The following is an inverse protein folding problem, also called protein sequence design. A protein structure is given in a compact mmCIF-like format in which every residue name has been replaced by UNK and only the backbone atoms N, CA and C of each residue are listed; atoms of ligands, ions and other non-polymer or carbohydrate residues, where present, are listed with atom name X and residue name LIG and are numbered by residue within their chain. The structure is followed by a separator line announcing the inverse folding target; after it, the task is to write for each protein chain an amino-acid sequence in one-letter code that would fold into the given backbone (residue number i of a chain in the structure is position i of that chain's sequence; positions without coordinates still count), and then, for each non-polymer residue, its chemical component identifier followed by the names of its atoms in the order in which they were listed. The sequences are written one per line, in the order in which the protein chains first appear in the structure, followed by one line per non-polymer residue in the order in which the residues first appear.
data_IF_981959436476
#
_entry.id   IF_981959436476
#
_cell.length_a   1.000
_cell.length_b   1.000
_cell.length_c   1.000
_cell.angle_alpha   90.00
_cell.angle_beta   90.00
_cell.angle_gamma   90.00
#
_symmetry.space_group_name_H-M   'P 1'
#
loop_
_entity.id
_entity.type
_entity.pdbx_description
1 polymer ?
#
# COMPACT_ATOMS: atom_id res chain seq x y z
N UNK A 1 -38.56 -38.71 44.61
CA UNK A 1 -38.69 -37.15 43.83
C UNK A 1 -37.44 -36.15 43.77
N UNK A 2 -37.09 -36.14 44.79
CA UNK A 2 -36.00 -34.94 44.83
C UNK A 2 -34.66 -35.38 44.34
N UNK A 3 -34.07 -36.67 44.08
CA UNK A 3 -32.87 -37.33 43.79
C UNK A 3 -33.15 -36.46 42.18
N UNK A 4 -34.57 -37.60 41.86
CA UNK A 4 -34.32 -37.12 40.12
C UNK A 4 -34.16 -35.64 40.06
N UNK A 5 -35.56 -34.34 40.29
CA UNK A 5 -35.08 -33.57 40.26
C UNK A 5 -33.65 -32.51 40.03
N UNK A 6 -32.85 -32.52 41.09
CA UNK A 6 -31.32 -32.63 41.27
C UNK A 6 -30.18 -33.44 40.17
N UNK A 7 -30.91 -34.76 39.52
CA UNK A 7 -29.84 -34.82 38.30
C UNK A 7 -29.76 -34.26 37.24
N UNK A 8 -31.79 -33.96 36.93
CA UNK A 8 -32.11 -33.38 35.91
C UNK A 8 -31.56 -31.65 35.87
N UNK A 9 -31.17 -31.08 37.07
CA UNK A 9 -30.97 -29.74 37.45
C UNK A 9 -29.36 -29.61 37.03
N UNK A 10 -28.72 -30.85 37.06
CA UNK A 10 -27.17 -30.98 37.24
C UNK A 10 -26.44 -31.36 35.31
N UNK A 11 -27.67 -32.04 35.26
CA UNK A 11 -27.31 -32.11 33.56
C UNK A 11 -27.53 -30.89 32.61
N UNK A 12 -28.61 -29.85 32.71
CA UNK A 12 -28.80 -28.41 32.49
C UNK A 12 -27.84 -27.70 32.62
N UNK A 13 -26.94 -27.77 34.19
CA UNK A 13 -26.36 -27.05 34.05
C UNK A 13 -24.32 -27.11 33.36
N UNK A 14 -24.56 -28.68 33.24
CA UNK A 14 -23.26 -29.08 32.55
C UNK A 14 -23.79 -28.37 30.73
N UNK A 15 -24.71 -28.78 30.46
CA UNK A 15 -25.19 -28.73 28.97
C UNK A 15 -25.21 -27.13 28.61
N UNK A 16 -25.75 -26.44 29.49
CA UNK A 16 -25.40 -24.59 29.72
C UNK A 16 -24.08 -24.59 29.46
N UNK A 17 -23.32 -24.96 30.76
CA UNK A 17 -22.01 -24.76 30.67
C UNK A 17 -21.02 -25.04 29.05
N UNK A 18 -21.12 -26.17 28.27
CA UNK A 18 -20.74 -26.83 27.36
C UNK A 18 -21.17 -25.67 26.01
N UNK A 19 -22.52 -25.22 25.99
CA UNK A 19 -22.99 -24.79 24.92
C UNK A 19 -22.38 -22.71 25.17
N UNK A 20 -22.04 -22.39 26.26
CA UNK A 20 -21.63 -21.04 26.64
C UNK A 20 -20.45 -21.33 26.21
N UNK A 21 -19.09 -22.43 26.83
CA UNK A 21 -18.03 -22.45 25.93
C UNK A 21 -17.55 -22.72 24.59
N UNK A 22 -18.24 -23.44 24.01
CA UNK A 22 -18.46 -23.86 22.50
C UNK A 22 -19.20 -22.19 22.06
N UNK A 23 -19.74 -21.50 22.53
CA UNK A 23 -20.08 -20.42 22.05
C UNK A 23 -18.73 -19.55 21.88
N UNK A 24 -18.13 -19.21 23.13
CA UNK A 24 -16.99 -18.46 23.32
C UNK A 24 -15.31 -18.83 22.47
N UNK A 25 -15.89 -19.97 22.52
CA UNK A 25 -14.53 -20.59 21.36
C UNK A 25 -15.18 -20.44 20.21
N UNK A 26 -16.19 -20.16 19.49
CA UNK A 26 -16.71 -19.84 18.24
C UNK A 26 -16.37 -18.69 18.05
N UNK A 27 -16.70 -17.72 18.88
CA UNK A 27 -16.45 -16.05 18.81
C UNK A 27 -14.70 -16.00 18.90
N UNK A 28 -14.32 -16.35 19.40
CA UNK A 28 -13.02 -16.05 19.85
C UNK A 28 -11.93 -16.73 18.77
N UNK A 29 -12.41 -17.57 17.87
CA UNK A 29 -11.64 -18.11 16.94
C UNK A 29 -12.42 -17.94 15.52
N UNK A 30 -12.93 -17.05 15.35
CA UNK A 30 -13.11 -16.00 14.16
C UNK A 30 -12.49 -14.83 13.96
N UNK A 31 -11.88 -13.99 15.40
CA UNK A 31 -11.55 -12.68 15.96
C UNK A 31 -9.92 -13.25 15.01
N UNK A 32 -9.14 -14.25 14.90
CA UNK A 32 -8.03 -14.25 14.67
C UNK A 32 -7.91 -15.04 12.80
N UNK A 33 -8.91 -15.80 12.89
CA UNK A 33 -8.94 -16.31 11.01
C UNK A 33 -9.74 -15.28 10.30
N UNK A 34 -10.33 -14.15 10.88
CA UNK A 34 -10.68 -13.14 10.01
C UNK A 34 -9.42 -12.12 9.81
N UNK A 35 -8.22 -11.89 10.88
CA UNK A 35 -7.26 -11.75 11.08
C UNK A 35 -6.36 -11.52 10.33
N UNK A 36 -6.05 -13.06 9.82
CA UNK A 36 -5.15 -13.79 9.00
C UNK A 36 -6.03 -14.00 7.94
N UNK A 37 -7.24 -13.86 7.61
CA UNK A 37 -7.56 -13.81 6.31
C UNK A 37 -7.67 -12.51 5.49
N UNK A 38 -8.03 -11.32 6.79
CA UNK A 38 -8.21 -9.99 6.33
C UNK A 38 -6.19 -9.57 5.84
N UNK A 39 -5.16 -10.21 6.72
CA UNK A 39 -4.14 -10.34 6.07
C UNK A 39 -3.23 -10.83 4.89
N UNK A 40 -3.62 -11.94 4.57
CA UNK A 40 -3.92 -12.42 3.46
C UNK A 40 -4.73 -12.24 1.90
N UNK A 41 -6.37 -11.36 2.35
CA UNK A 41 -6.60 -11.10 1.08
C UNK A 41 -6.32 -9.66 1.07
N UNK A 42 -5.43 -8.81 1.67
CA UNK A 42 -4.55 -7.77 1.59
C UNK A 42 -2.75 -8.11 1.65
N UNK A 43 -2.51 -9.41 1.48
CA UNK A 43 -1.65 -10.05 0.84
C UNK A 43 -1.46 -9.50 -0.53
N UNK A 44 -1.24 -8.59 -0.80
CA UNK A 44 -0.81 -8.15 -2.42
C UNK A 44 -0.04 -9.20 -2.84
N UNK A 45 -0.08 -9.89 -3.95
CA UNK A 45 0.62 -10.73 -4.53
C UNK A 45 1.84 -10.21 -4.60
N UNK A 46 2.98 -10.68 -3.99
CA UNK A 46 4.33 -10.93 -4.07
C UNK A 46 4.90 -11.96 -4.91
N UNK A 47 5.07 -11.40 -6.10
CA UNK A 47 5.15 -12.22 -7.28
C UNK A 47 6.33 -12.95 -7.72
N UNK A 48 7.12 -11.84 -7.79
CA UNK A 48 8.43 -11.70 -8.72
C UNK A 48 9.11 -10.86 -8.06
N UNK A 49 10.87 -11.74 -7.64
CA UNK A 49 12.04 -11.37 -7.41
C UNK A 49 13.40 -10.81 -8.42
N UNK A 50 13.30 -9.64 -8.49
CA UNK A 50 13.84 -8.86 -9.42
C UNK A 50 15.15 -7.56 -9.47
N UNK A 51 16.20 -7.94 -10.25
CA UNK A 51 17.24 -7.08 -9.89
C UNK A 51 17.18 -5.76 -10.35
N UNK A 52 16.02 -5.73 -11.43
CA UNK A 52 15.50 -4.64 -12.60
C UNK A 52 14.27 -4.34 -12.18
N UNK A 53 13.97 -3.16 -11.41
CA UNK A 53 12.17 -2.61 -10.85
C UNK A 53 11.96 -1.32 -11.32
N UNK A 54 10.86 -1.28 -11.67
CA UNK A 54 10.10 -0.01 -11.96
C UNK A 54 8.95 0.29 -11.27
N UNK A 55 8.79 1.90 -10.97
CA UNK A 55 8.11 2.12 -9.81
C UNK A 55 7.37 3.31 -10.69
N UNK A 56 6.12 3.28 -10.80
CA UNK A 56 4.99 4.20 -11.30
C UNK A 56 4.34 4.86 -10.37
N UNK A 57 4.00 6.13 -10.44
CA UNK A 57 3.01 7.13 -9.30
C UNK A 57 2.19 8.03 -9.84
N UNK A 58 1.40 8.28 -9.56
CA UNK A 58 0.24 9.40 -9.78
C UNK A 58 0.22 10.30 -8.85
N UNK A 59 0.62 11.76 -8.77
CA UNK A 59 -0.12 12.88 -7.95
C UNK A 59 -0.77 13.74 -8.45
N UNK A 60 -1.61 14.59 -7.93
CA UNK A 60 -2.41 15.39 -7.96
C UNK A 60 -2.48 16.43 -7.30
N UNK A 61 -2.77 17.70 -7.89
CA UNK A 61 -2.78 19.15 -7.02
C UNK A 61 -1.12 19.37 -6.31
N UNK A 62 -1.29 19.80 -5.51
CA UNK A 62 0.16 20.28 -4.54
C UNK A 62 1.52 19.16 -4.86
N UNK A 63 1.07 18.12 -4.53
CA UNK A 63 1.70 17.00 -4.63
C UNK A 63 2.36 16.46 -6.00
N UNK A 64 1.67 17.26 -6.78
CA UNK A 64 2.12 16.43 -8.57
C UNK A 64 2.90 17.92 -8.68
N UNK A 65 3.10 19.25 -8.41
CA UNK A 65 4.29 20.13 -8.28
C UNK A 65 5.20 19.56 -7.74
N UNK A 66 5.09 19.16 -6.57
CA UNK A 66 6.71 18.67 -5.87
C UNK A 66 6.86 17.59 -6.41
N UNK A 67 6.10 16.56 -7.05
CA UNK A 67 6.76 15.75 -7.56
C UNK A 67 7.40 15.94 -9.37
N UNK A 68 6.83 17.06 -10.13
CA UNK A 68 7.56 17.58 -11.03
C UNK A 68 9.03 18.03 -10.42
N UNK A 69 8.97 19.13 -9.65
CA UNK A 69 10.09 19.49 -8.88
C UNK A 69 10.78 18.61 -8.87
N UNK A 70 10.81 17.39 -7.64
CA UNK A 70 11.66 16.23 -7.65
C UNK A 70 12.26 16.11 -9.22
N UNK A 71 11.74 15.39 -9.94
CA UNK A 71 12.15 15.12 -11.27
C UNK A 71 13.23 15.97 -12.11
N UNK A 72 12.77 16.97 -11.99
CA UNK A 72 13.31 18.22 -12.46
C UNK A 72 14.94 18.49 -11.93
N UNK A 73 14.98 18.29 -10.36
CA UNK A 73 16.40 18.38 -9.94
C UNK A 73 17.36 16.89 -10.42
N UNK A 74 16.79 15.80 -10.98
CA UNK A 74 17.84 15.05 -11.35
C UNK A 74 17.68 14.85 -12.98
N UNK A 75 18.85 14.39 -13.53
CA UNK A 75 19.32 13.97 -14.36
C UNK A 75 18.49 12.74 -15.20
N UNK A 76 17.63 12.42 -16.58
CA UNK A 76 16.69 11.04 -16.77
C UNK A 76 17.80 9.54 -16.36
N UNK A 77 18.99 9.93 -16.78
CA UNK A 77 19.55 8.56 -16.48
C UNK A 77 20.61 8.86 -15.47
N UNK A 78 20.50 8.04 -14.10
CA UNK A 78 20.86 8.17 -13.03
C UNK A 78 22.01 7.58 -12.63
N UNK A 79 23.20 8.19 -11.82
CA UNK A 79 24.07 7.34 -11.15
C UNK A 79 23.47 6.40 -9.97
N UNK A 80 24.89 5.73 -9.30
CA UNK A 80 24.14 4.94 -8.27
C UNK A 80 24.05 5.52 -7.16
N UNK A 81 24.54 6.57 -6.83
CA UNK A 81 24.43 7.55 -5.76
C UNK A 81 23.19 8.30 -5.78
N UNK A 82 22.94 9.21 -7.03
CA UNK A 82 21.66 9.51 -7.16
C UNK A 82 20.49 8.58 -7.61
N UNK A 83 20.50 7.68 -7.77
CA UNK A 83 19.57 6.41 -7.54
C UNK A 83 18.86 5.99 -6.46
N UNK A 84 20.19 6.22 -5.19
CA UNK A 84 19.71 6.16 -4.00
C UNK A 84 19.30 7.30 -3.28
N UNK A 85 19.49 8.51 -3.60
CA UNK A 85 18.99 9.54 -3.37
C UNK A 85 17.33 9.72 -3.92
N UNK A 86 17.29 9.46 -5.18
CA UNK A 86 16.11 9.60 -5.98
C UNK A 86 14.78 8.68 -5.10
N UNK A 87 15.19 7.70 -4.62
CA UNK A 87 14.46 6.46 -4.27
C UNK A 87 14.16 6.93 -2.85
N UNK A 88 14.97 7.63 -1.82
CA UNK A 88 14.62 8.41 -0.81
C UNK A 88 13.67 9.42 -0.61
N UNK A 89 14.37 10.85 -1.67
CA UNK A 89 13.05 11.52 -1.74
C UNK A 89 11.97 10.72 -2.30
N UNK A 90 11.43 10.02 -3.49
CA UNK A 90 10.10 9.72 -3.23
C UNK A 90 9.68 8.63 -2.08
N UNK A 91 10.42 8.27 -1.31
CA UNK A 91 9.70 7.47 0.22
C UNK A 91 8.82 9.11 0.35
N UNK A 92 9.21 10.20 0.83
CA UNK A 92 8.66 11.39 1.18
C UNK A 92 7.38 11.60 0.61
N UNK A 93 6.92 11.30 -1.02
CA UNK A 93 5.74 11.70 -1.58
C UNK A 93 4.93 10.49 -1.66
N UNK A 94 5.51 9.52 -1.85
CA UNK A 94 4.69 7.96 -1.85
C UNK A 94 3.32 8.33 -0.77
N UNK A 95 3.29 8.28 -0.29
CA UNK A 95 1.81 8.40 0.73
C UNK A 95 0.70 9.75 0.23
N UNK A 96 1.02 10.41 -0.82
CA UNK A 96 -0.05 11.46 -1.45
C UNK A 96 -0.37 10.74 -2.80
N UNK A 97 0.26 9.31 -3.01
CA UNK A 97 0.19 8.70 -4.28
C UNK A 97 -1.51 8.81 -4.71
N UNK A 98 -1.72 9.13 -5.72
CA UNK A 98 -3.26 8.50 -5.99
C UNK A 98 -3.68 7.39 -6.69
N UNK A 99 -2.01 6.92 -7.30
CA UNK A 99 -2.34 5.43 -8.29
C UNK A 99 -0.79 5.25 -8.05
N UNK A 100 -0.59 4.02 -7.55
CA UNK A 100 0.65 3.54 -8.22
C UNK A 100 0.72 1.80 -9.12
N UNK A 101 2.17 1.54 -9.38
CA UNK A 101 2.69 0.04 -9.70
C UNK A 101 3.73 0.42 -9.05
N UNK A 102 4.25 -1.34 -9.19
CA UNK A 102 5.47 -1.67 -8.51
C UNK A 102 5.71 -2.98 -9.72
N UNK A 103 6.97 -3.35 -10.73
CA UNK A 103 6.78 -4.79 -11.02
C UNK A 103 8.03 -4.86 -11.40
N UNK A 104 9.08 -6.25 -12.01
CA UNK A 104 9.78 -6.31 -12.55
C UNK A 104 9.68 -5.12 -13.82
N UNK A 105 11.24 -4.94 -14.33
CA UNK A 105 10.88 -3.55 -15.19
C UNK A 105 11.33 -4.25 -16.99
N UNK A 106 10.57 -4.99 -17.32
CA UNK A 106 9.98 -4.87 -19.20
C UNK A 106 10.73 -3.89 -20.29
N UNK A 107 10.34 -2.62 -19.77
CA UNK A 107 10.66 -1.51 -20.30
C UNK A 107 11.12 -0.31 -19.91
N UNK A 108 11.71 0.93 -20.34
CA UNK A 108 12.50 2.20 -19.55
C UNK A 108 10.85 2.59 -19.16
N UNK A 109 10.60 3.65 -18.13
CA UNK A 109 9.55 4.27 -17.66
C UNK A 109 9.29 5.15 -18.59
N UNK A 110 8.72 4.84 -19.49
CA UNK A 110 8.50 6.14 -19.89
C UNK A 110 6.89 6.78 -20.26
N UNK A 111 6.23 5.67 -20.28
CA UNK A 111 4.61 5.70 -20.07
C UNK A 111 4.04 4.93 -19.25
N UNK A 112 2.83 5.23 -19.19
CA UNK A 112 1.92 4.32 -18.60
C UNK A 112 0.50 4.66 -18.32
N UNK A 113 -0.19 3.96 -18.23
CA UNK A 113 -1.47 4.07 -18.44
C UNK A 113 -2.22 4.53 -16.92
N UNK A 114 -2.85 5.59 -16.64
CA UNK A 114 -3.80 5.87 -15.57
C UNK A 114 -5.35 5.88 -15.78
N UNK A 115 -6.38 5.69 -15.04
CA UNK A 115 -7.65 5.63 -15.44
C UNK A 115 -7.99 7.50 -15.27
N UNK A 116 -7.28 7.66 -14.67
CA UNK A 116 -7.53 9.08 -14.69
C UNK A 116 -6.59 10.11 -15.24
N UNK A 117 -7.24 11.70 -15.92
CA UNK A 117 -6.58 12.15 -16.64
C UNK A 117 -5.93 13.55 -16.09
N UNK A 118 -5.95 13.99 -14.67
CA UNK A 118 -5.67 14.52 -13.96
C UNK A 118 -4.31 14.62 -13.17
N UNK A 119 -3.32 15.58 -13.21
CA UNK A 119 -2.15 15.11 -12.74
C UNK A 119 -0.42 14.56 -12.97
N UNK A 120 0.43 14.08 -12.73
CA UNK A 120 1.52 13.80 -12.92
C UNK A 120 1.55 12.03 -12.82
N UNK A 121 2.18 11.80 -13.95
CA UNK A 121 2.88 10.07 -13.80
C UNK A 121 4.43 10.47 -13.27
N UNK A 122 4.91 9.92 -12.49
CA UNK A 122 6.12 9.74 -12.33
C UNK A 122 7.37 8.50 -11.78
N UNK A 123 7.74 7.70 -13.18
CA UNK A 123 8.36 7.09 -13.38
C UNK A 123 9.86 6.65 -12.56
N UNK A 124 9.88 6.03 -11.93
CA UNK A 124 11.35 5.74 -11.62
C UNK A 124 11.55 4.34 -11.84
N UNK A 125 12.79 3.86 -12.18
CA UNK A 125 13.44 2.89 -12.35
C UNK A 125 14.86 2.60 -11.59
N UNK A 126 15.19 1.22 -10.57
CA UNK A 126 16.14 1.12 -10.09
C UNK A 126 16.79 0.00 -10.82
N UNK A 127 18.08 -0.52 -11.35
CA UNK A 127 18.72 -1.45 -11.65
C UNK A 127 19.55 -1.55 -10.55
N UNK A 128 19.94 -3.04 -9.84
CA UNK A 128 20.69 -3.19 -8.86
C UNK A 128 21.24 -4.77 -8.97
N UNK A 129 22.02 -5.20 -8.24
CA UNK A 129 22.95 -6.15 -8.15
C UNK A 129 22.39 -7.38 -7.32
N UNK A 130 21.23 -7.10 -6.10
CA UNK A 130 20.43 -7.73 -5.24
C UNK A 130 18.67 -7.74 -6.21
N UNK A 131 18.58 -8.85 -5.96
CA UNK A 131 16.74 -9.14 -5.93
C UNK A 131 16.17 -8.56 -5.36
N UNK A 132 14.86 -7.41 -5.27
CA UNK A 132 14.18 -6.51 -4.69
C UNK A 132 13.23 -7.44 -4.82
N UNK A 133 11.68 -7.28 -4.22
CA UNK A 133 10.77 -7.79 -4.14
C UNK A 133 9.69 -7.02 -4.67
N UNK A 134 8.89 -7.32 -5.64
CA UNK A 134 8.02 -6.68 -6.54
C UNK A 134 6.12 -7.13 -6.18
N UNK A 135 5.58 -5.70 -6.60
CA UNK A 135 4.26 -6.52 -6.29
C UNK A 135 2.95 -5.51 -7.05
N UNK A 136 2.31 -6.74 -7.75
CA UNK A 136 1.47 -6.12 -9.09
C UNK A 136 0.28 -5.68 -8.43
N UNK A 137 -0.26 -5.60 -7.35
CA UNK A 137 -1.60 -4.70 -6.48
C UNK A 137 -1.26 -4.43 -5.24
N UNK A 138 -0.33 -3.25 -4.85
CA UNK A 138 0.18 -2.49 -3.54
C UNK A 138 -0.76 -1.48 -3.48
N UNK A 139 -2.09 -2.07 -3.01
CA UNK A 139 -3.20 -0.80 -2.95
C UNK A 139 -2.57 0.32 -1.68
N UNK A 140 -1.76 -0.63 -0.37
CA UNK A 140 -1.70 0.06 0.59
C UNK A 140 -0.55 0.82 0.51
N UNK A 141 0.31 0.97 -0.66
CA UNK A 141 1.61 1.21 -0.99
C UNK A 141 3.19 0.90 -0.06
N UNK A 142 2.52 -0.04 1.33
CA UNK A 142 3.50 -0.81 1.84
C UNK A 142 4.71 -1.26 1.27
N UNK A 143 4.11 -1.80 0.61
CA UNK A 143 5.45 -3.23 0.14
C UNK A 143 6.16 -2.52 -0.93
N UNK A 144 5.52 -1.08 -1.76
CA UNK A 144 6.13 -0.07 -2.27
C UNK A 144 7.34 0.86 -2.07
N UNK A 145 6.86 1.37 -0.48
CA UNK A 145 7.63 2.08 0.58
C UNK A 145 8.87 1.22 0.82
N UNK A 146 8.28 -0.03 1.11
CA UNK A 146 9.67 -0.78 1.55
C UNK A 146 10.40 -0.87 0.51
N UNK A 147 10.23 -1.03 -1.24
CA UNK A 147 11.40 -1.45 -1.69
C UNK A 147 11.99 -0.11 -1.99
N UNK A 148 10.98 0.76 -2.18
CA UNK A 148 11.79 2.06 -2.49
C UNK A 148 12.90 2.58 -0.79
N UNK A 149 12.99 2.05 0.22
CA UNK A 149 13.89 2.13 1.45
C UNK A 149 14.51 0.79 1.56
N UNK A 150 14.32 0.09 1.06
CA UNK A 150 15.59 -0.86 0.65
C UNK A 150 16.71 -0.79 -0.78
N UNK A 151 15.69 0.01 -1.34
CA UNK A 151 16.34 0.71 -2.20
C UNK A 151 17.58 1.77 -2.53
N UNK A 152 17.14 2.62 -1.69
CA UNK A 152 17.47 4.24 -0.85
C UNK A 152 18.65 3.44 0.57
N UNK A 153 18.70 2.28 1.04
CA UNK A 153 19.44 1.99 1.59
C UNK A 153 20.50 0.64 0.91
N UNK A 154 20.62 0.78 0.18
CA UNK A 154 21.32 -0.11 -1.31
C UNK A 154 23.34 0.55 -0.82
N UNK A 155 24.44 0.17 -0.77
CA UNK A 155 25.68 1.03 -1.55
C UNK A 155 25.81 0.54 -2.69
N UNK A 156 26.38 1.85 -2.70
CA UNK A 156 26.60 2.19 -4.05
C UNK A 156 27.13 1.12 -4.90
N UNK A 157 27.95 0.04 -4.65
CA UNK A 157 28.36 -1.02 -5.69
C UNK A 157 27.36 -2.36 -5.71
N UNK A 158 26.30 -2.11 -5.31
CA UNK A 158 24.97 -3.06 -5.08
C UNK A 158 24.13 -2.20 -6.47
N UNK A 159 24.29 -0.81 -6.29
CA UNK A 159 23.63 -0.17 -7.61
C UNK A 159 24.14 0.04 -8.83
N UNK A 160 23.62 -0.60 -9.69
CA UNK A 160 23.86 -0.63 -11.43
C UNK A 160 23.78 0.67 -12.13
N UNK A 161 22.12 1.61 -11.45
CA UNK A 161 22.29 2.71 -11.71
C UNK A 161 20.81 2.69 -12.11
N UNK A 162 19.78 3.93 -12.00
CA UNK A 162 18.54 4.33 -12.35
C UNK A 162 17.98 5.18 -13.12
N UNK A 163 16.59 5.07 -13.37
CA UNK A 163 15.95 6.32 -14.56
C UNK A 163 15.06 7.09 -13.79
N UNK A 164 15.03 8.09 -13.33
CA UNK A 164 13.78 8.87 -13.39
C UNK A 164 12.96 10.24 -14.00
N UNK A 165 12.08 9.82 -14.52
CA UNK A 165 11.37 10.87 -15.37
C UNK A 165 10.04 11.34 -15.33
N UNK A 166 9.18 12.27 -16.06
CA UNK A 166 7.57 11.91 -16.02
C UNK A 166 7.21 11.06 -16.94
N UNK A 167 6.57 10.27 -16.71
CA UNK A 167 5.77 8.87 -17.53
C UNK A 167 4.62 9.94 -18.21
N UNK A 168 4.61 9.50 -19.61
CA UNK A 168 3.33 10.02 -20.36
C UNK A 168 2.31 9.31 -19.97
N UNK A 169 1.05 9.95 -20.14
CA UNK A 169 -0.32 9.03 -20.07
C UNK A 169 -0.61 8.41 -21.17
N UNK A 170 -0.65 6.99 -21.15
CA UNK A 170 -1.13 6.44 -22.39
C UNK A 170 -1.98 5.45 -22.70
N UNK A 171 -2.70 5.46 -23.48
CA UNK A 171 -3.58 4.28 -23.55
C UNK A 171 -3.10 3.17 -24.22
N UNK A 172 -1.96 2.71 -24.33
CA UNK A 172 -1.33 1.31 -24.81
C UNK A 172 -1.90 0.33 -23.86
N UNK A 173 -2.55 -0.71 -24.63
CA UNK A 173 -3.14 -1.97 -23.71
C UNK A 173 -2.05 -1.94 -22.84
N UNK A 174 -0.51 -2.53 -23.51
CA UNK A 174 0.68 -2.80 -23.07
C UNK A 174 1.43 -2.08 -21.76
N UNK A 175 0.78 -0.54 -22.16
CA UNK A 175 1.09 0.26 -20.85
C UNK A 175 0.98 -0.08 -19.35
N UNK A 176 2.05 0.11 -18.35
CA UNK A 176 1.49 -0.68 -17.03
C UNK A 176 0.59 0.34 -16.79
N UNK A 177 -0.70 -0.41 -16.11
CA UNK A 177 -1.69 0.15 -15.92
C UNK A 177 -1.73 0.13 -13.90
N UNK A 178 -1.36 1.38 -13.98
CA UNK A 178 -1.66 1.86 -12.36
C UNK A 178 -2.63 1.69 -11.77
N UNK A 179 -2.70 1.29 -10.06
CA UNK A 179 -3.74 0.50 -9.78
C UNK A 179 -4.20 2.06 -8.52
N UNK A 180 -5.15 2.06 -8.23
CA UNK A 180 -5.91 3.02 -7.73
C UNK A 180 -5.47 2.62 -6.17
N UNK A 181 -4.75 3.64 -5.32
CA UNK A 181 -4.55 3.45 -3.97
C UNK A 181 -5.87 3.73 -3.14
N UNK A 182 -5.45 2.70 -1.94
CA UNK A 182 -7.00 2.30 -0.96
C UNK A 182 -6.66 3.32 -0.10
N UNK A 183 -6.86 4.75 -0.22
CA UNK A 183 -6.88 5.98 0.83
C UNK A 183 -6.88 5.52 1.96
N UNK A 184 -8.54 4.42 2.22
CA UNK A 184 -8.92 4.15 3.61
C UNK A 184 -8.27 3.35 4.10
N UNK A 185 -7.54 2.46 3.44
CA UNK A 185 -6.55 1.31 4.10
C UNK A 185 -5.07 1.60 4.30
N UNK A 186 -5.03 2.60 4.10
CA UNK A 186 -3.31 3.54 4.11
C UNK A 186 -2.81 3.55 5.50
N UNK A 187 -1.88 3.08 5.57
CA UNK A 187 -1.37 3.26 7.89
C UNK A 187 -1.84 4.99 8.02
N UNK A 188 -2.03 5.04 9.34
CA UNK A 188 -1.94 6.36 9.91
C UNK A 188 -3.14 7.43 9.40
N UNK A 189 -3.85 6.58 8.61
CA UNK A 189 -5.67 6.93 8.09
C UNK A 189 -7.02 6.67 8.69
N UNK A 190 -7.76 7.21 9.32
CA UNK A 190 -9.06 6.89 9.73
C UNK A 190 -10.32 7.14 9.10
N UNK A 191 -11.64 6.85 9.32
CA UNK A 191 -12.73 7.19 8.01
C UNK A 191 -13.24 8.24 9.16
N UNK A 192 -13.63 8.62 8.17
CA UNK A 192 -14.67 10.15 8.99
C UNK A 192 -15.76 9.73 9.29
N UNK A 193 -16.30 10.28 10.33
CA UNK A 193 -17.03 10.04 11.17
C UNK A 193 -18.35 10.26 10.57
N UNK A 194 -18.56 11.10 10.04
CA UNK A 194 -19.39 11.46 8.90
C UNK A 194 -19.85 11.52 7.46
N UNK A 195 -19.22 11.57 6.41
CA UNK A 195 -19.05 11.21 5.35
C UNK A 195 -18.59 9.36 4.75
N UNK A 196 -17.18 8.72 5.69
CA UNK A 196 -16.95 7.75 5.98
C UNK A 196 -15.14 8.16 5.07
N UNK A 197 -15.60 8.84 4.18
CA UNK A 197 -14.14 9.40 3.19
C UNK A 197 -13.13 9.36 4.36
N UNK A 198 -11.36 8.70 3.64
CA UNK A 198 -10.45 8.56 4.55
C UNK A 198 -9.71 9.91 4.87
N UNK A 199 -9.62 10.17 5.86
CA UNK A 199 -8.62 11.08 6.64
C UNK A 199 -7.46 10.67 7.44
N UNK A 200 -6.27 11.53 7.32
CA UNK A 200 -5.18 11.57 8.16
C UNK A 200 -6.02 11.45 9.73
N UNK A 201 -5.03 10.42 10.54
CA UNK A 201 -5.47 10.54 11.84
C UNK A 201 -4.94 11.59 12.51
N UNK A 202 -4.54 12.27 11.88
CA UNK A 202 -3.98 13.42 12.50
C UNK A 202 -4.78 14.96 12.72
N UNK A 203 -5.71 14.87 11.16
CA UNK A 203 -6.44 15.69 10.38
C UNK A 203 -7.93 16.09 11.64
N UNK A 204 -7.77 16.97 11.85
CA UNK A 204 -8.98 17.61 12.77
C UNK A 204 -10.23 18.31 12.18
N UNK A 205 -10.05 18.05 10.51
CA UNK A 205 -11.30 18.41 9.72
C UNK A 205 -11.29 17.84 8.23
N UNK A 206 -12.12 16.70 8.08
CA UNK A 206 -12.39 16.01 6.92
C UNK A 206 -12.68 17.37 6.03
N UNK A 207 -11.44 16.76 4.58
CA UNK A 207 -11.37 17.51 3.54
C UNK A 207 -12.78 17.70 2.31
N UNK A 208 -13.05 16.32 2.47
CA UNK A 208 -14.12 16.29 1.79
C UNK A 208 -15.84 16.44 2.28
N UNK A 209 -15.98 16.51 3.67
CA UNK A 209 -17.17 17.12 3.81
C UNK A 209 -16.54 18.12 4.56
N UNK A 210 -15.96 18.55 5.54
CA UNK A 210 -15.72 19.55 6.18
C UNK A 210 -16.04 19.68 7.93
N UNK A 211 -16.21 18.39 7.81
CA UNK A 211 -16.94 17.74 9.27
C UNK A 211 -15.27 17.55 10.46
N UNK A 212 -15.82 18.17 11.50
CA UNK A 212 -14.41 17.77 12.54
C UNK A 212 -14.36 16.41 13.02
N UNK A 213 -13.04 16.34 13.09
CA UNK A 213 -13.07 14.85 13.62
C UNK A 213 -13.13 15.24 15.14
N UNK A 214 -14.30 14.10 15.69
CA UNK A 214 -14.50 13.73 16.85
C UNK A 214 -13.60 13.35 17.49
N UNK A 215 -12.79 13.66 18.61
CA UNK A 215 -11.74 13.20 19.36
C UNK A 215 -12.50 12.03 20.55
#
# INVERSE_FOLDING_TARGET
MSILLMLVALVALVFVGVAVAGVFLVMRGDSSADRERLVQATAARTAERATDVVFFFRFEQQDAIDAQALVQRYRVALGPAETREAALELTRLVPSATHAYLAPCAWPPVKAYSPVTAGVIVGFRARTRVSLDTVSDDRQLTQLDATLRQVSALPDDQILGGQLQLAADSQDPDAPRLVAVDRGALPGHRPCPHCKQPMPVFATRCEACGSRAMS
#
